data_IF_142188987961
#
_entry.id   IF_142188987961
#
_cell.length_a   1.000
_cell.length_b   1.000
_cell.length_c   1.000
_cell.angle_alpha   90.00
_cell.angle_beta   90.00
_cell.angle_gamma   90.00
#
_symmetry.space_group_name_H-M   'P 1'
#
loop_
_entity.id
_entity.type
_entity.pdbx_description
1 polymer ?
#
# COMPACT_ATOMS: atom_id res chain seq x y z
N UNK A 1 -4.83 -3.54 -22.61
CA UNK A 1 -5.53 -4.83 -22.22
C UNK A 1 -4.34 -5.09 -21.02
N UNK A 2 -5.54 -5.81 -19.96
CA UNK A 2 -4.85 -6.24 -18.37
C UNK A 2 -3.57 -7.25 -18.90
N UNK A 3 -2.87 -6.92 -18.45
CA UNK A 3 -1.71 -7.31 -18.27
C UNK A 3 -1.70 -9.23 -17.07
N UNK A 4 -2.87 -9.20 -16.15
CA UNK A 4 -3.64 -10.38 -15.39
C UNK A 4 -4.73 -10.65 -16.02
N UNK A 5 -5.11 -11.72 -16.13
CA UNK A 5 -6.30 -12.06 -16.24
C UNK A 5 -7.50 -12.06 -15.04
N UNK A 6 -6.89 -12.81 -14.00
CA UNK A 6 -7.26 -12.18 -12.57
C UNK A 6 -7.31 -11.09 -11.85
N UNK A 7 -7.98 -10.26 -11.20
CA UNK A 7 -8.01 -9.14 -10.27
C UNK A 7 -7.11 -9.77 -9.04
N UNK A 8 -6.63 -9.49 -8.67
CA UNK A 8 -6.03 -9.25 -7.00
C UNK A 8 -6.14 -8.43 -6.13
N UNK A 9 -5.88 -8.75 -5.00
CA UNK A 9 -6.75 -8.48 -3.83
C UNK A 9 -5.72 -7.72 -2.45
N UNK A 10 -5.36 -6.53 -2.33
CA UNK A 10 -4.62 -6.84 -1.16
C UNK A 10 -5.22 -5.70 0.24
N UNK A 11 -5.22 -7.26 1.09
CA UNK A 11 -5.43 -6.20 2.57
C UNK A 11 -4.36 -5.39 3.36
N UNK A 12 -4.64 -4.47 3.39
CA UNK A 12 -3.74 -3.51 3.78
C UNK A 12 -4.39 -3.43 5.27
N UNK A 13 -2.90 -3.19 6.17
CA UNK A 13 -2.93 -2.32 7.67
C UNK A 13 -2.30 -0.95 7.01
N UNK A 14 -2.75 0.26 7.69
CA UNK A 14 -2.17 1.21 8.33
C UNK A 14 -1.56 1.47 9.67
N UNK A 15 -0.45 1.87 10.04
CA UNK A 15 0.24 1.88 11.31
C UNK A 15 0.29 3.06 11.52
N UNK A 16 -0.40 4.25 11.98
CA UNK A 16 0.31 5.99 12.17
C UNK A 16 1.28 5.84 13.73
N UNK A 17 2.35 6.27 13.62
CA UNK A 17 3.09 6.88 15.35
C UNK A 17 2.67 8.52 15.06
N UNK A 18 2.15 8.48 16.68
CA UNK A 18 1.60 9.92 16.91
C UNK A 18 0.52 10.58 16.30
N UNK A 19 -1.04 10.16 16.34
CA UNK A 19 -1.79 10.89 15.59
C UNK A 19 -2.04 12.19 15.04
N UNK A 20 -2.03 12.46 14.24
CA UNK A 20 -2.27 14.26 13.75
C UNK A 20 -3.50 13.87 12.58
N UNK A 21 -4.49 14.72 13.48
CA UNK A 21 -5.84 14.53 13.17
C UNK A 21 -6.15 13.91 11.75
N UNK A 22 -5.76 14.45 10.86
CA UNK A 22 -5.77 14.35 9.20
C UNK A 22 -5.67 12.66 8.96
N UNK A 23 -4.89 11.57 9.85
CA UNK A 23 -4.40 10.61 9.42
C UNK A 23 -4.72 9.61 10.33
N UNK A 24 -5.70 10.08 11.38
CA UNK A 24 -6.45 9.15 12.11
C UNK A 24 -8.23 9.09 11.54
N UNK A 25 -8.27 9.46 10.49
CA UNK A 25 -9.29 8.73 9.29
C UNK A 25 -9.63 8.08 8.67
N UNK A 26 -9.89 6.88 8.75
CA UNK A 26 -9.39 5.40 7.75
C UNK A 26 -9.91 6.32 6.31
N UNK A 27 -10.60 7.35 6.47
CA UNK A 27 -10.95 7.59 4.49
C UNK A 27 -10.40 8.49 4.22
N UNK A 28 -9.36 9.55 5.06
CA UNK A 28 -8.32 9.93 4.51
C UNK A 28 -7.08 9.22 3.17
N UNK A 29 -6.85 7.89 3.29
CA UNK A 29 -6.73 7.32 2.11
C UNK A 29 -7.29 6.80 1.18
N UNK A 30 -8.74 7.03 1.04
CA UNK A 30 -9.32 6.11 -0.46
C UNK A 30 -9.17 6.67 -1.57
N UNK A 31 -7.77 7.81 -1.51
CA UNK A 31 -7.25 8.21 -2.83
C UNK A 31 -6.26 6.81 -3.53
N UNK A 32 -5.51 6.28 -2.62
CA UNK A 32 -4.83 4.99 -2.88
C UNK A 32 -5.50 4.33 -3.54
N UNK A 33 -6.79 3.62 -3.14
CA UNK A 33 -7.30 2.57 -4.15
C UNK A 33 -7.54 2.59 -5.45
N UNK A 34 -7.69 4.15 -5.74
CA UNK A 34 -7.77 4.04 -7.00
C UNK A 34 -6.45 4.14 -7.78
N UNK A 35 -5.13 4.21 -7.55
CA UNK A 35 -4.03 4.08 -8.11
C UNK A 35 -4.20 2.87 -8.76
N UNK A 36 -4.04 1.89 -7.99
CA UNK A 36 -3.97 0.36 -8.23
C UNK A 36 -4.64 -0.13 -9.11
N UNK A 37 -5.83 0.64 -9.85
CA UNK A 37 -7.21 0.04 -10.59
C UNK A 37 -6.55 -0.54 -12.16
N UNK A 38 -5.97 0.17 -12.74
CA UNK A 38 -5.10 0.01 -13.67
C UNK A 38 -4.33 -0.95 -13.72
N UNK A 39 -3.49 -1.54 -12.85
CA UNK A 39 -3.21 -2.76 -12.79
C UNK A 39 -3.89 -4.01 -12.41
N UNK A 40 -4.78 -4.02 -12.21
CA UNK A 40 -5.66 -5.07 -12.06
C UNK A 40 -6.05 -5.68 -10.22
N UNK A 41 -5.40 -4.55 -9.36
CA UNK A 41 -5.40 -4.82 -8.10
C UNK A 41 -6.36 -4.19 -7.45
N UNK A 42 -6.79 -3.91 -6.64
CA UNK A 42 -7.89 -4.04 -5.64
C UNK A 42 -7.43 -3.80 -3.93
N UNK A 43 -7.10 -2.32 -4.02
CA UNK A 43 -6.44 -2.30 -2.40
C UNK A 43 -8.00 -2.16 -0.70
N UNK A 44 -7.84 -2.67 -0.36
CA UNK A 44 -8.51 -2.88 1.08
C UNK A 44 -7.75 -2.45 2.07
N UNK A 45 -8.37 -1.61 3.18
CA UNK A 45 -7.87 -0.68 4.53
C UNK A 45 -8.51 -2.07 5.10
N UNK A 46 -8.11 -2.75 5.99
CA UNK A 46 -8.69 -3.77 6.89
C UNK A 46 -7.95 -3.74 8.65
N UNK A 47 -7.24 -2.55 8.38
CA UNK A 47 -6.73 -1.69 9.78
C UNK A 47 -5.92 -0.30 9.94
N UNK A 48 -6.60 0.16 11.04
CA UNK A 48 -6.00 1.43 11.06
C UNK A 48 -5.61 1.61 12.40
N UNK A 49 -4.15 0.89 12.93
CA UNK A 49 -3.78 1.54 13.87
C UNK A 49 -2.58 2.72 14.27
N UNK A 50 -2.88 3.08 15.73
CA UNK A 50 -2.59 4.23 15.81
C UNK A 50 -1.74 3.98 17.50
N UNK A 51 -0.78 4.53 17.50
CA UNK A 51 0.41 4.57 18.33
C UNK A 51 -0.33 5.89 19.04
N UNK A 52 -0.82 5.62 20.17
CA UNK A 52 -1.53 6.74 21.29
C UNK A 52 -0.30 7.22 22.37
N UNK A 53 -0.11 6.06 23.37
CA UNK A 53 0.73 6.29 24.75
C UNK A 53 1.94 6.36 23.88
N UNK A 54 2.43 5.38 23.44
CA UNK A 54 4.18 5.09 23.59
C UNK A 54 4.39 4.16 21.91
N UNK A 55 5.34 4.13 21.48
CA UNK A 55 5.40 3.34 20.30
C UNK A 55 6.02 2.46 20.96
N UNK A 56 5.59 0.73 20.15
CA UNK A 56 5.75 -0.23 21.10
C UNK A 56 6.96 -1.01 20.04
N UNK A 57 7.97 -0.33 19.49
CA UNK A 57 9.55 -0.51 19.02
C UNK A 57 9.74 0.75 18.88
N UNK A 58 10.95 0.94 18.72
CA UNK A 58 11.84 1.98 18.91
C UNK A 58 11.98 2.61 17.30
N UNK A 59 11.19 3.79 17.28
CA UNK A 59 11.29 4.94 15.76
C UNK A 59 12.37 5.94 16.35
N UNK A 60 13.72 4.53 16.38
CA UNK A 60 14.95 6.11 16.00
C UNK A 60 15.90 5.57 14.94
N UNK A 61 16.83 5.98 14.34
CA UNK A 61 17.93 5.51 13.46
C UNK A 61 18.06 5.92 12.14
N UNK A 62 18.21 4.79 11.72
CA UNK A 62 17.47 5.41 9.80
C UNK A 62 16.68 4.76 9.67
N UNK A 63 16.21 5.23 8.58
CA UNK A 63 15.03 4.56 7.39
C UNK A 63 15.09 2.51 7.86
N UNK A 64 16.41 2.24 7.35
CA UNK A 64 16.37 0.70 7.33
C UNK A 64 15.87 -0.25 8.79
N UNK A 65 16.73 0.66 9.75
CA UNK A 65 16.19 0.09 11.25
C UNK A 65 15.22 0.50 11.98
N UNK A 66 14.65 0.92 11.26
CA UNK A 66 12.97 1.49 11.40
C UNK A 66 12.33 0.31 10.79
N UNK A 67 12.28 0.12 9.85
CA UNK A 67 11.74 -0.83 8.72
C UNK A 67 11.62 -2.11 9.15
N UNK A 68 13.46 -2.43 9.41
CA UNK A 68 13.79 -4.11 10.15
C UNK A 68 12.99 -4.22 11.66
N UNK A 69 12.78 -2.83 12.77
CA UNK A 69 12.14 -2.99 13.48
C UNK A 69 10.29 -3.26 13.53
N UNK A 70 9.96 -2.34 12.37
CA UNK A 70 8.51 -2.27 12.03
C UNK A 70 8.38 -3.54 11.38
N UNK A 71 8.81 -4.43 10.97
CA UNK A 71 8.29 -5.89 10.29
C UNK A 71 8.62 -7.13 11.21
N UNK A 72 9.34 -6.65 11.90
CA UNK A 72 9.49 -7.33 13.25
C UNK A 72 8.73 -7.48 14.62
N UNK A 73 8.28 -6.38 14.13
CA UNK A 73 7.09 -6.04 15.28
C UNK A 73 5.34 -6.34 14.46
N UNK A 74 5.69 -6.38 12.89
CA UNK A 74 4.33 -7.25 12.63
C UNK A 74 4.15 -8.09 12.41
N UNK A 75 5.44 -8.78 12.13
CA UNK A 75 5.54 -10.36 12.37
C UNK A 75 4.95 -10.73 14.17
N UNK A 76 5.26 -10.08 15.01
CA UNK A 76 5.12 -10.97 16.26
C UNK A 76 3.74 -10.49 16.86
N UNK A 77 3.22 -9.19 17.11
CA UNK A 77 2.32 -8.75 17.23
C UNK A 77 1.40 -8.61 16.38
N UNK A 78 1.50 -7.52 15.30
CA UNK A 78 0.46 -7.02 14.64
C UNK A 78 -0.50 -8.38 13.65
N UNK A 79 0.13 -9.57 12.88
CA UNK A 79 -0.59 -10.24 12.38
C UNK A 79 -0.59 -11.19 13.18
N UNK A 80 -0.53 -11.34 14.33
CA UNK A 80 -1.68 -12.39 14.92
C UNK A 80 -2.92 -11.69 15.45
N UNK A 81 -3.15 -10.70 15.51
CA UNK A 81 -4.28 -9.11 15.95
C UNK A 81 -5.29 -9.43 14.46
N UNK A 82 -4.29 -8.55 13.32
CA UNK A 82 -5.09 -7.93 12.19
C UNK A 82 -4.40 -8.99 11.25
N UNK A 83 -5.52 -10.19 10.57
CA UNK A 83 -4.97 -10.51 9.10
C UNK A 83 -4.70 -9.52 8.25
N UNK A 84 -3.62 -9.81 7.34
CA UNK A 84 -3.34 -8.70 6.41
C UNK A 84 -2.19 -9.15 5.43
N UNK A 85 -2.02 -8.35 4.05
CA UNK A 85 -1.07 -8.79 3.34
C UNK A 85 -0.03 -7.97 3.41
N UNK A 86 -0.07 -6.51 3.72
CA UNK A 86 0.96 -5.91 3.65
C UNK A 86 0.84 -4.73 4.58
N UNK A 87 1.75 -4.31 5.53
CA UNK A 87 1.72 -3.55 6.97
C UNK A 87 2.36 -2.30 6.05
N UNK A 88 1.82 -0.91 6.13
CA UNK A 88 2.77 0.35 6.14
C UNK A 88 2.74 1.01 7.37
N UNK A 89 3.77 1.28 7.94
CA UNK A 89 4.35 2.48 9.18
C UNK A 89 4.11 3.85 8.45
N UNK A 90 3.49 4.53 8.94
CA UNK A 90 3.58 6.57 8.83
C UNK A 90 4.23 6.95 9.84
N UNK A 91 5.80 6.80 10.14
CA UNK A 91 6.20 7.93 10.91
C UNK A 91 6.16 9.18 11.06
N UNK A 92 6.69 10.21 11.90
CA UNK A 92 7.09 11.21 11.69
C UNK A 92 7.94 11.56 10.25
N UNK A 93 8.73 12.84 10.64
CA UNK A 93 9.57 13.10 9.60
C UNK A 93 10.91 12.37 10.04
N UNK A 94 11.81 11.96 9.00
CA UNK A 94 12.85 11.04 8.90
C UNK A 94 13.72 12.18 8.15
N UNK A 95 15.10 12.48 8.67
CA UNK A 95 16.49 12.58 7.74
C UNK A 95 16.13 12.62 6.41
N UNK A 96 15.06 12.99 5.82
CA UNK A 96 15.37 13.78 4.35
C UNK A 96 14.92 11.92 3.13
N UNK A 97 14.22 10.88 3.95
CA UNK A 97 13.91 9.89 3.39
C UNK A 97 12.51 9.71 3.25
N UNK A 98 11.60 9.93 2.35
CA UNK A 98 10.33 9.84 2.08
C UNK A 98 9.80 8.43 2.51
N UNK A 99 10.63 7.37 1.98
CA UNK A 99 10.20 6.26 2.24
C UNK A 99 10.96 4.90 2.22
N UNK A 100 10.57 3.52 2.85
CA UNK A 100 11.54 2.23 2.58
C UNK A 100 11.05 1.29 2.69
N UNK A 101 10.58 0.00 1.34
CA UNK A 101 10.38 -1.05 1.73
C UNK A 101 11.34 -2.03 0.96
N UNK A 102 10.80 -3.22 1.67
CA UNK A 102 11.46 -4.91 1.27
C UNK A 102 10.32 -5.33 -0.27
N UNK A 103 11.64 -4.89 -1.53
CA UNK A 103 10.97 -5.08 -2.59
C UNK A 103 10.87 -6.90 -2.85
N UNK A 104 9.12 -7.41 -3.48
CA UNK A 104 8.61 -8.17 -4.11
C UNK A 104 8.25 -9.38 -2.83
N UNK A 105 7.99 -8.56 -1.34
CA UNK A 105 7.76 -9.28 -0.36
C UNK A 105 6.49 -9.24 -0.08
N UNK A 106 5.16 -8.93 -0.60
CA UNK A 106 4.32 -9.12 -0.31
C UNK A 106 3.81 -10.86 -0.06
N UNK A 107 2.99 -10.81 1.02
CA UNK A 107 2.64 -11.96 1.34
C UNK A 107 3.74 -12.76 2.57
N UNK A 108 4.81 -12.03 2.47
CA UNK A 108 6.02 -12.50 3.36
C UNK A 108 5.24 -12.15 5.08
N UNK A 109 5.40 -13.14 5.92
CA UNK A 109 5.49 -12.96 6.92
C UNK A 109 6.14 -11.77 8.31
N UNK A 110 7.44 -12.01 7.47
CA UNK A 110 8.74 -11.49 7.83
C UNK A 110 9.08 -10.18 7.53
N UNK A 111 8.60 -9.71 6.05
CA UNK A 111 9.31 -8.49 5.49
C UNK A 111 7.92 -8.10 4.36
N UNK A 112 6.54 -8.41 4.60
CA UNK A 112 5.78 -7.48 3.70
C UNK A 112 5.53 -6.37 4.31
N UNK A 113 5.79 -5.40 4.43
CA UNK A 113 5.59 -3.73 4.82
C UNK A 113 6.67 -2.88 4.36
N UNK A 114 6.54 -1.58 4.53
CA UNK A 114 7.48 -0.44 4.28
C UNK A 114 6.84 0.86 5.20
N UNK A 115 8.09 1.60 4.82
CA UNK A 115 7.61 2.92 6.28
C UNK A 115 7.20 4.30 5.22
N UNK A 116 6.44 4.84 5.53
CA UNK A 116 6.03 6.35 4.66
C UNK A 116 5.91 7.20 5.37
N UNK A 117 6.96 8.19 5.07
CA UNK A 117 7.22 9.92 6.52
C UNK A 117 5.71 10.14 5.54
N UNK A 118 5.45 11.00 6.81
CA UNK A 118 4.55 12.26 6.54
C UNK A 118 4.96 13.17 6.75
N UNK A 119 4.88 13.97 5.28
CA UNK A 119 5.52 15.49 5.60
C UNK A 119 4.43 16.26 4.77
N UNK A 120 4.60 17.61 4.72
CA UNK A 120 3.63 18.77 4.59
C UNK A 120 2.25 18.90 4.50
N UNK A 121 1.71 18.42 5.71
CA UNK A 121 0.86 18.21 5.96
C UNK A 121 -0.28 17.80 4.70
N UNK A 122 0.04 16.69 3.55
CA UNK A 122 0.05 16.69 2.37
C UNK A 122 -0.80 15.47 2.30
N UNK A 123 -1.85 15.04 2.58
CA UNK A 123 -2.45 13.30 2.73
C UNK A 123 -2.54 12.96 1.18
N UNK A 124 -2.58 13.30 -0.20
CA UNK A 124 -2.40 13.26 -1.29
C UNK A 124 -0.42 12.89 -1.62
N UNK A 125 0.14 13.33 -0.79
CA UNK A 125 1.48 13.43 -1.01
C UNK A 125 2.10 12.60 -0.06
N UNK A 126 1.42 11.84 0.96
CA UNK A 126 1.59 10.27 1.42
C UNK A 126 1.09 9.52 1.02
N UNK A 127 -0.14 9.41 0.66
CA UNK A 127 -0.71 8.65 -0.54
C UNK A 127 -0.23 7.75 -1.52
N UNK A 128 0.76 8.92 -2.33
CA UNK A 128 1.55 8.66 -3.62
C UNK A 128 3.03 8.02 -2.83
N UNK A 129 3.19 8.08 -1.52
CA UNK A 129 4.38 7.78 -0.91
C UNK A 129 4.23 6.34 -0.33
N UNK A 130 2.70 5.95 0.21
CA UNK A 130 2.60 4.91 0.35
C UNK A 130 2.11 3.60 -0.66
N UNK A 131 1.89 3.96 -2.03
CA UNK A 131 1.48 3.85 -2.91
C UNK A 131 2.74 3.04 -3.97
N UNK A 132 3.90 4.20 -3.53
CA UNK A 132 5.60 3.84 -4.17
C UNK A 132 5.80 2.88 -2.89
N UNK A 133 6.11 2.67 -1.56
CA UNK A 133 6.38 1.92 -0.91
C UNK A 133 5.53 0.40 -0.91
N UNK A 134 4.41 0.72 -1.04
CA UNK A 134 3.35 -0.84 -1.70
C UNK A 134 3.39 -1.58 -2.77
N UNK A 135 4.26 -0.44 -3.56
CA UNK A 135 5.12 -0.85 -5.58
C UNK A 135 6.20 -1.65 -5.44
N UNK A 136 6.90 -1.24 -4.43
CA UNK A 136 7.82 -1.81 -4.10
C UNK A 136 7.55 -3.72 -3.45
N UNK A 137 6.79 -3.77 -2.42
CA UNK A 137 6.51 -4.75 -2.13
C UNK A 137 5.10 -5.57 -3.21
N UNK A 138 4.60 -5.32 -4.11
CA UNK A 138 4.65 -5.80 -4.89
C UNK A 138 5.67 -6.21 -6.45
N UNK A 139 6.69 -5.97 -5.83
CA UNK A 139 7.80 -6.15 -6.91
C UNK A 139 8.49 -5.01 -7.70
N UNK A 140 7.43 -4.04 -7.75
CA UNK A 140 7.90 -2.89 -8.72
C UNK A 140 9.24 -2.00 -8.75
N UNK A 141 10.10 -2.36 -9.08
CA UNK A 141 11.23 -1.28 -8.88
C UNK A 141 11.22 -0.31 -9.59
N UNK A 142 12.44 0.88 -9.62
CA UNK A 142 12.25 2.36 -10.01
C UNK A 142 12.35 2.31 -11.31
N UNK A 143 11.79 3.32 -12.01
CA UNK A 143 11.31 3.20 -13.39
C UNK A 143 12.53 4.33 -13.62
N UNK A 144 13.21 5.12 -13.53
CA UNK A 144 14.89 5.31 -13.84
C UNK A 144 15.77 4.72 -14.23
N UNK A 145 16.10 5.28 -15.68
CA UNK A 145 17.36 5.02 -16.12
C UNK A 145 17.07 3.37 -16.32
N UNK A 146 16.19 2.81 -16.65
CA UNK A 146 15.34 1.26 -17.30
C UNK A 146 14.93 1.38 -18.91
N UNK A 147 15.67 0.59 -19.44
CA UNK A 147 15.41 0.87 -21.07
C UNK A 147 13.48 0.74 -21.80
N UNK A 148 12.87 1.36 -21.86
CA UNK A 148 11.69 1.54 -22.71
C UNK A 148 10.92 1.40 -21.15
N UNK A 149 11.27 2.14 -19.82
CA UNK A 149 10.23 2.52 -19.35
C UNK A 149 10.64 4.56 -18.87
N UNK A 150 9.56 4.97 -19.57
CA UNK A 150 9.71 6.65 -19.17
C UNK A 150 9.92 7.01 -17.84
N UNK A 151 11.35 7.54 -17.95
CA UNK A 151 11.58 7.69 -16.26
C UNK A 151 11.06 9.20 -15.91
N UNK A 152 9.86 9.79 -16.85
CA UNK A 152 8.89 10.61 -16.47
C UNK A 152 8.25 10.13 -15.15
N UNK A 153 7.47 11.20 -14.49
CA UNK A 153 6.87 11.66 -13.12
C UNK A 153 5.59 10.16 -13.22
N UNK A 154 5.78 9.00 -12.36
CA UNK A 154 5.54 7.83 -12.24
C UNK A 154 5.23 7.61 -10.87
N UNK A 155 4.29 7.18 -9.97
CA UNK A 155 4.13 6.38 -8.87
C UNK A 155 5.73 5.78 -8.46
N UNK A 156 6.48 5.21 -9.46
CA UNK A 156 7.81 4.15 -9.39
C UNK A 156 8.75 5.04 -9.96
N UNK A 157 8.77 6.52 -9.88
CA UNK A 157 9.72 7.15 -9.92
C UNK A 157 11.14 7.21 -8.53
N UNK A 158 11.84 7.01 -8.42
CA UNK A 158 13.56 7.59 -7.80
C UNK A 158 12.87 8.61 -6.81
N UNK A 159 12.17 9.68 -7.61
CA UNK A 159 11.81 11.40 -6.80
C UNK A 159 10.47 11.37 -7.01
N UNK A 160 9.79 11.87 -6.02
CA UNK A 160 8.55 11.61 -5.91
C UNK A 160 8.05 13.29 -6.73
N UNK A 161 7.30 12.79 -7.77
CA UNK A 161 6.71 13.95 -9.01
C UNK A 161 5.46 13.97 -8.69
N UNK A 162 4.51 13.44 -7.61
CA UNK A 162 3.23 13.65 -7.48
C UNK A 162 2.18 13.23 -8.66
N UNK A 163 2.66 12.13 -9.53
CA UNK A 163 2.06 11.19 -10.20
C UNK A 163 1.09 10.32 -9.65
N UNK A 164 0.14 9.88 -9.62
CA UNK A 164 -0.75 8.78 -9.37
C UNK A 164 -0.64 7.67 -10.39
N UNK A 165 -0.05 7.85 -11.03
CA UNK A 165 -0.08 6.52 -12.49
C UNK A 165 1.06 5.80 -11.69
N UNK A 166 0.82 3.97 -12.10
CA UNK A 166 2.01 3.31 -12.51
C UNK A 166 2.21 3.16 -14.05
N UNK A 167 3.56 2.93 -14.45
CA UNK A 167 4.33 3.41 -15.62
C UNK A 167 4.33 1.55 -15.95
N UNK A 168 4.16 1.42 -17.48
CA UNK A 168 3.96 0.22 -18.16
C UNK A 168 5.09 -0.99 -17.80
N UNK A 169 6.28 -0.27 -17.09
CA UNK A 169 7.54 -1.00 -16.44
C UNK A 169 7.31 -1.72 -15.10
N UNK A 170 6.36 -1.24 -14.05
CA UNK A 170 5.40 -1.50 -12.75
C UNK A 170 4.67 -2.20 -13.14
N UNK A 171 3.87 -2.30 -14.17
CA UNK A 171 2.91 -3.18 -14.52
C UNK A 171 3.42 -4.30 -14.94
N UNK A 172 4.68 -4.51 -15.71
CA UNK A 172 5.35 -5.69 -16.04
C UNK A 172 6.17 -6.40 -15.10
N UNK A 173 6.72 -5.88 -13.83
CA UNK A 173 7.41 -6.23 -12.68
C UNK A 173 6.64 -7.02 -11.67
N UNK A 174 5.50 -6.10 -11.47
CA UNK A 174 4.10 -6.83 -11.04
C UNK A 174 3.72 -7.97 -11.70
N UNK A 175 3.52 -8.48 -12.73
CA UNK A 175 3.22 -9.60 -13.83
C UNK A 175 4.22 -10.72 -13.33
N UNK A 176 5.07 -9.93 -13.16
CA UNK A 176 6.51 -11.15 -13.68
C UNK A 176 6.48 -11.53 -11.99
N UNK A 177 6.08 -11.01 -11.10
CA UNK A 177 6.10 -11.70 -9.64
C UNK A 177 5.07 -12.41 -9.57
N UNK A 178 3.80 -12.32 -10.03
CA UNK A 178 2.65 -13.12 -9.89
C UNK A 178 3.04 -14.50 -10.76
N UNK A 179 3.88 -14.57 -11.84
CA UNK A 179 4.42 -15.92 -12.82
C UNK A 179 5.44 -16.62 -11.61
N UNK A 180 6.21 -15.17 -11.70
CA UNK A 180 7.37 -16.51 -10.72
C UNK A 180 6.63 -17.00 -9.32
N UNK A 181 5.49 -16.91 -8.96
CA UNK A 181 4.44 -17.82 -7.79
C UNK A 181 4.52 -17.07 -6.52
N UNK A 182 5.29 -15.66 -6.55
CA UNK A 182 4.53 -14.23 -5.47
C UNK A 182 2.97 -13.90 -5.55
N UNK A 183 2.75 -13.34 -4.77
CA UNK A 183 1.38 -12.44 -4.26
C UNK A 183 0.45 -14.14 -4.36
N UNK A 184 0.68 -15.12 -3.18
CA UNK A 184 -0.35 -16.06 -3.15
C UNK A 184 -1.64 -15.69 -2.71
N UNK A 185 -0.67 -14.97 -1.54
CA UNK A 185 -2.20 -14.04 -0.47
C UNK A 185 -3.39 -13.13 -1.31
N UNK A 186 -3.13 -12.87 -2.21
CA UNK A 186 -3.56 -11.78 -3.16
C UNK A 186 -4.92 -11.84 -4.35
N UNK A 187 -5.18 -13.04 -3.78
CA UNK A 187 -6.45 -14.02 -4.60
C UNK A 187 -7.43 -14.32 -4.11
N UNK A 188 -7.48 -13.88 -2.58
CA UNK A 188 -8.83 -13.66 -2.22
C UNK A 188 -9.35 -12.39 -1.78
N UNK A 189 -10.42 -11.75 -1.78
CA UNK A 189 -11.01 -10.51 -1.81
C UNK A 189 -11.25 -10.41 0.04
N UNK A 190 -11.02 -9.59 0.86
CA UNK A 190 -11.04 -9.45 1.95
C UNK A 190 -12.66 -10.30 2.46
N UNK A 191 -12.82 -9.87 3.36
CA UNK A 191 -14.13 -10.63 4.19
C UNK A 191 -14.79 -8.80 4.36
N UNK A 192 -16.15 -9.18 4.54
CA UNK A 192 -16.96 -7.71 4.43
C UNK A 192 -16.91 -7.25 5.83
N UNK A 193 -16.66 -8.18 6.30
CA UNK A 193 -16.32 -7.92 8.19
C UNK A 193 -15.85 -6.61 8.19
N UNK A 194 -14.19 -7.43 7.52
CA UNK A 194 -12.99 -6.71 8.24
C UNK A 194 -12.90 -5.64 7.70
N UNK A 195 -13.30 -4.95 6.62
CA UNK A 195 -13.37 -3.91 5.75
C UNK A 195 -13.36 -2.44 6.83
N UNK A 196 -12.26 -1.27 6.86
CA UNK A 196 -12.57 -0.30 7.43
C UNK A 196 -12.81 0.62 6.20
N UNK A 197 -14.11 1.13 6.87
CA UNK A 197 -14.27 2.54 5.35
C UNK A 197 -16.06 2.39 5.24
N UNK A 198 -16.32 3.56 4.90
CA UNK A 198 -17.51 3.70 4.30
C UNK A 198 -17.97 2.99 3.69
N UNK A 199 -19.16 1.87 3.26
CA UNK A 199 -20.08 1.39 2.11
C UNK A 199 -20.19 2.24 0.76
N UNK A 200 -19.84 2.35 -0.12
CA UNK A 200 -19.89 2.72 -1.49
C UNK A 200 -19.86 2.06 -2.20
N UNK A 201 -21.19 1.64 -2.92
CA UNK A 201 -21.42 0.81 -4.08
C UNK A 201 -20.85 1.86 -5.51
N UNK A 202 -20.32 0.67 -6.73
CA UNK A 202 -19.65 1.33 -7.45
C UNK A 202 -17.88 1.30 -7.41
N UNK A 203 -17.31 1.05 -6.02
CA UNK A 203 -16.15 1.56 -5.82
C UNK A 203 -15.53 0.32 -6.81
N UNK A 204 -15.69 -1.63 -6.99
CA UNK A 204 -15.03 -2.09 -6.88
C UNK A 204 -15.06 -3.00 -5.71
N UNK A 205 -15.16 -2.72 -4.30
CA UNK A 205 -15.74 -3.34 -3.04
C UNK A 205 -15.94 -3.75 -2.74
N UNK A 206 -16.30 -5.45 -2.64
CA UNK A 206 -17.47 -5.49 -1.99
C UNK A 206 -17.99 -4.99 -0.40
N UNK A 207 -19.00 -4.33 -0.01
CA UNK A 207 -19.25 -3.68 1.27
C UNK A 207 -20.33 -4.59 1.84
N UNK A 208 -20.18 -4.54 3.30
CA UNK A 208 -21.43 -4.78 4.12
C UNK A 208 -22.62 -4.53 4.29
N UNK A 209 -23.26 -4.99 3.34
CA UNK A 209 -24.92 -4.70 2.74
C UNK A 209 -24.90 -4.79 1.57
N UNK A 210 -23.79 -5.40 1.42
CA UNK A 210 -24.12 -5.25 -0.51
C UNK A 210 -23.88 -6.54 -0.91
N UNK A 211 -24.63 -6.78 -2.34
CA UNK A 211 -24.74 -8.40 -2.78
C UNK A 211 -23.70 -8.46 -3.82
N UNK A 212 -23.70 -7.12 -4.68
CA UNK A 212 -22.06 -7.18 -5.43
C UNK A 212 -21.71 -5.74 -5.65
N UNK A 213 -20.51 -5.62 -5.88
CA UNK A 213 -19.46 -4.34 -6.24
C UNK A 213 -18.83 -4.91 -7.91
N UNK A 214 -19.68 -4.14 -8.97
CA UNK A 214 -19.16 -4.58 -10.27
C UNK A 214 -18.82 -3.01 -10.57
N UNK A 215 -18.56 -2.03 -10.01
CA UNK A 215 -18.04 -0.57 -10.13
C UNK A 215 -19.01 -0.03 -11.12
N UNK A 216 -18.50 1.31 -11.27
CA UNK A 216 -19.79 2.23 -11.67
C UNK A 216 -19.66 2.53 -12.99
N UNK A 217 -21.09 2.22 -13.56
CA UNK A 217 -21.56 1.86 -15.04
C UNK A 217 -20.60 2.78 -15.89
N UNK A 218 -19.76 1.99 -16.88
CA UNK A 218 -19.29 3.03 -18.27
C UNK A 218 -20.33 4.36 -18.21
N UNK A 219 -19.95 5.25 -18.50
CA UNK A 219 -21.21 6.62 -19.35
C UNK A 219 -20.30 6.43 -20.68
N UNK A 220 -20.96 5.90 -21.43
CA UNK A 220 -20.93 5.87 -22.33
C UNK A 220 -21.05 7.46 -23.07
#
# INVERSE_FOLDING_TARGET
KRNLPQTNYVELVLVVDNCVTVLCNPLSFSALFQYYKKLNIRVTLVGLVIFKDSNPFSVAGSAGDVLGKFVKWRKTSLLPTIRHDIGQLIPGAYGGVLGMAFVGTVCSVSTSGGINVFSDDSLAYVSTVVAHEMGHNLGMNHDNGRDGCDGKSYIMSATAGGSTNFSSCSAKDFEALIIRGGGVCLKNPPSQSDVIGIAECGNGRLDKGEQCDCGKPEVG
#
